data_IF_412646389319
#
_entry.id   IF_412646389319
#
_cell.length_a   1.000
_cell.length_b   1.000
_cell.length_c   1.000
_cell.angle_alpha   90.00
_cell.angle_beta   90.00
_cell.angle_gamma   90.00
#
_symmetry.space_group_name_H-M   'P 1'
#
loop_
_entity.id
_entity.type
_entity.pdbx_description
1 polymer ?
#
# COMPACT_ATOMS: atom_id res chain seq x y z
N UNK A 1 6.72 4.24 0.95
CA UNK A 1 5.29 4.91 1.40
C UNK A 1 6.04 6.61 1.12
N UNK A 2 6.89 6.87 1.84
CA UNK A 2 7.67 8.51 1.70
C UNK A 2 7.81 8.87 0.97
N UNK A 3 8.25 8.07 -0.21
CA UNK A 3 8.23 9.20 -1.84
C UNK A 3 6.97 9.12 -2.20
N UNK A 4 5.99 8.88 -2.26
CA UNK A 4 4.43 8.81 -2.39
C UNK A 4 4.11 9.89 -2.20
N UNK A 5 4.53 9.77 -0.24
CA UNK A 5 4.01 11.30 0.34
C UNK A 5 4.46 12.61 0.06
N UNK A 6 5.47 12.62 0.32
CA UNK A 6 6.06 13.71 -0.37
C UNK A 6 6.12 14.40 -1.53
N UNK A 7 6.13 13.18 -2.55
CA UNK A 7 5.59 13.94 -4.17
C UNK A 7 4.09 14.67 -3.91
N UNK A 8 2.90 14.48 -3.01
CA UNK A 8 1.32 14.29 -3.00
C UNK A 8 1.25 15.45 -1.89
N UNK A 9 2.05 15.39 -0.92
CA UNK A 9 2.07 16.34 0.28
C UNK A 9 2.60 17.74 -0.15
N UNK A 10 3.56 17.54 -0.62
CA UNK A 10 4.59 18.70 -0.69
C UNK A 10 4.26 20.05 -2.05
N UNK A 11 3.00 19.30 -2.66
CA UNK A 11 2.83 20.21 -4.36
C UNK A 11 1.38 20.16 -4.69
N UNK A 12 0.63 21.51 -4.71
CA UNK A 12 -0.52 21.55 -4.73
C UNK A 12 -0.98 21.39 -6.17
N UNK A 13 0.10 21.44 -6.81
CA UNK A 13 -0.17 21.00 -8.76
C UNK A 13 -0.58 19.63 -8.70
N UNK A 14 0.34 18.43 -7.64
CA UNK A 14 0.59 17.36 -7.97
C UNK A 14 -0.71 16.67 -6.97
N UNK A 15 -1.37 18.01 -6.39
CA UNK A 15 -2.49 17.22 -5.61
C UNK A 15 -3.79 17.27 -6.42
N UNK A 16 -3.57 18.59 -7.01
CA UNK A 16 -4.54 18.75 -8.37
C UNK A 16 -5.16 17.95 -9.26
N UNK A 17 -3.44 17.65 -9.94
CA UNK A 17 -3.57 16.18 -11.04
C UNK A 17 -4.43 14.74 -10.07
N UNK A 18 -3.75 14.28 -9.13
CA UNK A 18 -4.42 13.29 -8.20
C UNK A 18 -6.44 13.74 -8.23
N UNK A 19 -6.67 14.45 -7.86
CA UNK A 19 -7.89 14.85 -7.47
C UNK A 19 -8.67 14.90 -8.74
N UNK A 20 -8.18 15.29 -10.50
CA UNK A 20 -8.81 15.42 -11.78
C UNK A 20 -8.81 13.69 -11.52
N UNK A 21 -8.07 13.01 -11.42
CA UNK A 21 -7.94 11.53 -11.20
C UNK A 21 -8.93 10.61 -10.62
N UNK A 22 -9.39 11.24 -9.73
CA UNK A 22 -10.34 11.01 -8.45
C UNK A 22 -9.79 9.74 -7.46
N UNK A 23 -8.20 10.00 -7.32
CA UNK A 23 -7.50 9.68 -6.19
C UNK A 23 -6.91 10.41 -5.37
N UNK A 24 -8.27 11.28 -4.46
CA UNK A 24 -8.24 12.49 -3.48
C UNK A 24 -8.38 11.79 -2.22
N UNK A 25 -8.63 10.38 -2.31
CA UNK A 25 -8.45 10.20 -0.65
C UNK A 25 -6.95 9.51 -0.44
N UNK A 26 -5.75 9.59 -1.72
CA UNK A 26 -4.52 9.66 -1.23
C UNK A 26 -4.35 10.53 -0.33
N UNK A 27 -4.77 11.73 -0.46
CA UNK A 27 -3.76 13.12 0.23
C UNK A 27 -4.92 13.72 1.29
N UNK A 28 -6.03 13.22 1.67
CA UNK A 28 -7.08 14.00 2.48
C UNK A 28 -7.03 13.27 3.95
N UNK A 29 -6.42 12.11 4.32
CA UNK A 29 -6.11 11.65 5.33
C UNK A 29 -4.37 11.55 5.46
N UNK A 30 -3.91 12.14 7.08
CA UNK A 30 -2.66 12.00 7.45
C UNK A 30 -1.54 10.69 7.00
N UNK A 31 -1.90 9.71 6.34
CA UNK A 31 -1.65 8.71 6.32
C UNK A 31 -1.96 8.11 5.03
N UNK A 32 -0.67 7.73 4.63
CA UNK A 32 -0.70 6.54 3.51
C UNK A 32 -1.32 5.40 3.81
N UNK A 33 -2.68 5.27 3.70
CA UNK A 33 -3.33 3.86 4.49
C UNK A 33 -2.56 2.93 3.43
N UNK A 34 -1.85 1.77 3.66
CA UNK A 34 -1.02 0.89 2.75
C UNK A 34 -2.57 0.19 1.78
N UNK A 35 -3.77 0.35 2.57
CA UNK A 35 -5.40 -0.36 2.22
C UNK A 35 -5.63 0.56 1.24
N UNK A 36 -5.05 1.76 1.05
CA UNK A 36 -5.35 2.96 -0.11
C UNK A 36 -4.83 2.34 -1.28
N UNK A 37 -3.52 2.46 -0.86
CA UNK A 37 -2.71 1.56 -2.02
C UNK A 37 -3.10 0.73 -2.83
N UNK A 38 -3.75 -0.08 -1.95
CA UNK A 38 -3.54 -1.65 -2.40
C UNK A 38 -5.28 -1.51 -3.26
N UNK A 39 -6.20 -0.65 -3.19
CA UNK A 39 -7.36 -0.16 -3.26
C UNK A 39 -7.35 0.49 -4.61
N UNK A 40 -5.98 1.04 -4.91
CA UNK A 40 -6.24 2.11 -5.89
C UNK A 40 -5.05 1.93 -7.18
N UNK A 41 -4.09 0.72 -6.66
CA UNK A 41 -2.93 0.41 -7.49
C UNK A 41 -3.30 -0.03 -9.16
N UNK A 42 -4.37 0.17 -9.53
CA UNK A 42 -4.29 -0.20 -11.03
C UNK A 42 -4.47 1.48 -11.12
N UNK A 43 -4.78 2.42 -10.81
CA UNK A 43 -5.28 3.60 -11.25
C UNK A 43 -4.16 4.51 -10.95
N UNK A 44 -2.93 4.56 -9.92
CA UNK A 44 -2.17 5.03 -9.49
C UNK A 44 -0.93 4.40 -10.65
N UNK A 45 -1.16 3.19 -11.23
CA UNK A 45 -0.17 3.01 -12.51
C UNK A 45 -0.45 3.22 -13.49
N UNK A 46 -1.44 3.39 -13.60
CA UNK A 46 -2.01 4.50 -15.16
C UNK A 46 -1.63 5.92 -15.19
N UNK A 47 -1.79 6.35 -14.15
CA UNK A 47 -1.57 7.97 -13.41
C UNK A 47 0.04 8.00 -13.73
N UNK A 48 0.83 7.00 -13.19
CA UNK A 48 2.52 7.14 -13.54
C UNK A 48 3.12 6.56 -14.46
N UNK A 49 2.50 5.43 -15.42
CA UNK A 49 2.44 5.22 -16.46
C UNK A 49 1.73 6.51 -17.75
N UNK A 50 1.29 7.15 -17.68
CA UNK A 50 1.08 8.56 -18.52
C UNK A 50 2.06 9.40 -17.98
N UNK A 51 2.15 9.69 -17.07
CA UNK A 51 3.10 10.82 -16.77
C UNK A 51 4.22 10.68 -16.95
N UNK A 52 4.68 9.26 -16.99
CA UNK A 52 6.14 8.89 -17.44
C UNK A 52 6.14 9.14 -18.63
N UNK A 53 5.70 8.97 -19.67
CA UNK A 53 5.68 8.75 -21.35
C UNK A 53 4.99 10.60 -21.73
N UNK A 54 4.57 11.53 -20.63
CA UNK A 54 4.13 12.87 -20.91
C UNK A 54 5.17 13.47 -21.66
N UNK A 55 5.26 13.97 -22.83
CA UNK A 55 6.23 15.13 -23.37
C UNK A 55 6.10 15.93 -23.02
N UNK A 56 4.64 16.74 -22.81
CA UNK A 56 4.71 18.40 -22.22
C UNK A 56 5.77 18.39 -20.43
N UNK A 57 6.07 17.36 -19.98
CA UNK A 57 6.62 17.36 -18.70
C UNK A 57 8.05 16.61 -18.94
N UNK A 58 8.77 17.78 -17.80
CA UNK A 58 10.50 17.51 -18.21
C UNK A 58 11.18 15.75 -17.78
N UNK A 59 12.04 15.99 -18.43
CA UNK A 59 12.97 14.30 -18.32
C UNK A 59 12.77 13.99 -16.91
N UNK A 60 13.19 14.79 -15.64
CA UNK A 60 13.36 14.37 -14.42
C UNK A 60 11.97 14.22 -13.84
N UNK A 61 11.15 14.55 -14.27
CA UNK A 61 9.32 14.07 -13.60
C UNK A 61 8.76 13.26 -14.31
N UNK A 62 9.28 13.05 -15.43
CA UNK A 62 8.91 11.29 -16.27
C UNK A 62 9.94 10.56 -15.72
N UNK A 63 11.19 10.78 -15.57
CA UNK A 63 11.59 9.63 -14.94
C UNK A 63 11.56 9.39 -13.23
N UNK A 64 10.75 10.19 -12.80
CA UNK A 64 10.49 10.16 -11.23
C UNK A 64 9.19 8.98 -11.49
N UNK A 65 8.59 9.64 -11.99
CA UNK A 65 7.10 9.16 -12.80
C UNK A 65 7.34 7.37 -12.98
N UNK A 66 8.00 7.31 -13.63
CA UNK A 66 8.75 5.76 -13.95
C UNK A 66 9.04 4.54 -13.63
N UNK A 67 10.13 5.58 -11.94
CA UNK A 67 10.50 4.75 -11.08
C UNK A 67 9.21 4.64 -9.94
N UNK A 68 8.47 5.54 -9.67
CA UNK A 68 6.68 5.23 -8.92
C UNK A 68 6.32 3.92 -9.81
N UNK A 69 5.93 3.77 -11.13
CA UNK A 69 5.13 2.56 -11.92
C UNK A 69 5.78 1.76 -11.75
N UNK A 70 7.55 1.69 -11.31
CA UNK A 70 8.37 0.57 -11.48
C UNK A 70 8.20 -0.21 -9.45
N UNK A 71 8.51 1.05 -9.05
CA UNK A 71 7.78 0.49 -7.92
C UNK A 71 6.75 0.14 -7.00
N UNK A 72 5.44 0.75 -7.67
CA UNK A 72 3.74 0.32 -7.31
C UNK A 72 3.65 -1.33 -7.92
N UNK A 73 4.65 -1.54 -8.95
CA UNK A 73 4.85 -2.65 -9.67
C UNK A 73 5.16 -3.50 -9.43
N UNK A 74 6.53 -3.40 -8.54
CA UNK A 74 7.53 -4.38 -8.27
C UNK A 74 6.85 -5.46 -7.11
N UNK A 75 7.20 -6.94 -7.40
CA UNK A 75 6.98 -7.82 -6.48
C UNK A 75 7.30 -7.81 -5.27
N UNK A 76 8.40 -6.92 -4.74
CA UNK A 76 9.20 -7.13 -3.00
C UNK A 76 8.02 -5.44 -2.96
N UNK A 77 7.69 -4.07 -3.69
CA UNK A 77 6.57 -3.38 -2.88
C UNK A 77 5.28 -4.27 -3.10
N UNK A 78 4.47 -4.91 -3.22
CA UNK A 78 3.37 -5.38 -3.42
C UNK A 78 3.37 -6.50 -2.41
N UNK A 79 4.23 -7.50 -2.07
CA UNK A 79 4.36 -8.11 -0.83
C UNK A 79 4.41 -7.61 0.61
N UNK A 80 5.47 -6.94 0.51
CA UNK A 80 5.44 -5.63 2.03
C UNK A 80 4.23 -5.12 1.73
N UNK A 81 3.74 -4.25 1.48
CA UNK A 81 2.42 -3.60 1.58
C UNK A 81 1.31 -4.53 1.40
N UNK A 82 1.34 -5.53 1.29
CA UNK A 82 -0.10 -6.31 1.50
C UNK A 82 0.42 -7.30 3.26
N UNK A 83 1.77 -7.41 3.41
CA UNK A 83 1.77 -7.86 4.60
C UNK A 83 1.68 -7.11 5.90
N UNK A 84 2.30 -5.64 5.37
CA UNK A 84 1.80 -4.45 5.99
C UNK A 84 0.59 -4.42 6.19
N UNK A 85 -0.25 -4.17 5.30
CA UNK A 85 -1.77 -4.24 5.12
C UNK A 85 -2.74 -5.27 6.57
N UNK A 86 -2.17 -6.80 6.27
CA UNK A 86 -2.69 -7.93 7.23
C UNK A 86 -1.99 -7.51 8.53
N UNK A 87 -1.00 -6.92 8.88
CA UNK A 87 -0.55 -6.61 10.26
C UNK A 87 -1.33 -5.29 10.76
N UNK A 88 -1.32 -4.19 9.74
CA UNK A 88 -2.38 -2.99 10.69
C UNK A 88 -4.17 -3.61 10.87
N UNK A 89 -4.89 -4.40 10.19
CA UNK A 89 -5.90 -5.11 10.11
C UNK A 89 -6.12 -5.42 11.63
N UNK A 90 -4.95 -6.70 12.36
CA UNK A 90 -5.06 -7.27 13.12
C UNK A 90 -4.69 -6.09 14.60
N UNK A 91 -3.73 -5.17 13.88
CA UNK A 91 -3.53 -4.18 15.03
C UNK A 91 -5.26 -3.42 15.17
N UNK A 92 -6.08 -2.80 13.66
CA UNK A 92 -7.10 -2.19 14.04
C UNK A 92 -8.27 -2.98 15.00
N UNK A 93 -8.45 -4.29 14.90
CA UNK A 93 -8.99 -5.13 15.50
C UNK A 93 -8.66 -5.38 17.09
N UNK A 94 -7.22 -5.37 17.27
CA UNK A 94 -7.31 -4.87 18.65
C UNK A 94 -7.31 -3.76 19.44
N UNK A 95 -6.68 -2.78 18.67
CA UNK A 95 -6.49 -1.28 19.29
C UNK A 95 -8.44 -1.18 19.18
N UNK A 96 -9.32 -1.51 18.38
CA UNK A 96 -11.19 -1.74 18.87
C UNK A 96 -11.17 -2.30 19.91
N UNK A 97 -11.02 -3.57 20.14
CA UNK A 97 -11.18 -4.34 21.12
C UNK A 97 -10.55 -3.58 22.63
N UNK A 98 -9.91 -2.86 22.47
CA UNK A 98 -9.20 -2.50 23.63
C UNK A 98 -9.84 -1.17 23.66
N UNK A 99 -10.04 -0.37 23.57
CA UNK A 99 -10.94 1.16 23.52
C UNK A 99 -12.24 0.22 23.94
N UNK A 100 -12.85 -0.91 24.21
CA UNK A 100 -14.16 -0.90 24.68
C UNK A 100 -14.17 -0.63 26.20
N UNK A 101 -15.05 0.10 26.49
CA UNK A 101 -14.86 0.57 28.29
C UNK A 101 -15.31 -0.59 29.26
N UNK A 102 -15.64 -1.73 28.33
CA UNK A 102 -16.67 -2.94 29.61
C UNK A 102 -15.41 -3.87 29.03
N UNK A 103 -14.21 -4.22 28.99
CA UNK A 103 -13.18 -5.04 29.06
C UNK A 103 -12.45 -5.05 30.50
N UNK A 104 -11.92 -6.27 31.26
CA UNK A 104 -10.85 -6.53 32.11
C UNK A 104 -9.99 -6.76 31.69
N UNK A 105 -9.11 -6.22 32.69
CA UNK A 105 -7.45 -6.65 32.57
C UNK A 105 -6.73 -7.17 31.82
N UNK A 106 -7.88 -8.94 32.41
CA UNK A 106 -7.53 -10.40 32.21
C UNK A 106 -7.34 -10.61 30.34
N UNK A 107 -8.93 -9.63 29.95
CA UNK A 107 -9.09 -10.07 28.41
C UNK A 107 -8.34 -9.22 27.89
N UNK A 108 -7.82 -8.14 28.50
CA UNK A 108 -7.34 -7.14 27.64
C UNK A 108 -5.38 -7.97 27.18
N UNK A 109 -5.07 -8.21 28.90
CA UNK A 109 -3.69 -9.01 28.43
C UNK A 109 -3.93 -10.23 27.43
N UNK A 110 -5.06 -11.24 27.64
CA UNK A 110 -5.05 -11.98 26.11
C UNK A 110 -5.32 -11.61 25.06
N UNK A 111 -6.16 -10.74 24.92
CA UNK A 111 -5.77 -10.12 23.64
C UNK A 111 -4.39 -9.57 23.08
N UNK A 112 -3.67 -8.88 24.02
CA UNK A 112 -2.40 -8.36 23.43
C UNK A 112 -1.46 -10.08 22.75
N UNK A 113 -1.53 -10.63 23.80
CA UNK A 113 -0.74 -11.83 23.81
C UNK A 113 -1.34 -12.59 22.24
N UNK A 114 -2.39 -12.64 22.29
CA UNK A 114 -3.20 -13.18 20.96
C UNK A 114 -2.56 -12.75 19.59
N UNK A 115 -2.42 -11.79 19.37
CA UNK A 115 -2.01 -10.70 18.22
C UNK A 115 -0.63 -11.05 18.10
N UNK A 116 0.18 -10.79 19.31
CA UNK A 116 1.53 -11.40 19.36
C UNK A 116 1.89 -12.55 18.70
N UNK A 117 1.45 -13.86 19.11
CA UNK A 117 0.85 -14.88 18.47
C UNK A 117 0.67 -15.03 17.35
N UNK A 118 -0.33 -13.67 16.47
CA UNK A 118 -0.82 -13.99 15.17
C UNK A 118 0.33 -13.77 14.26
N UNK A 119 0.92 -12.67 15.00
CA UNK A 119 2.04 -11.80 14.23
C UNK A 119 3.63 -12.95 14.24
N UNK A 120 3.33 -13.98 14.79
CA UNK A 120 4.67 -14.64 14.63
C UNK A 120 4.08 -16.11 13.85
N UNK A 121 3.07 -15.92 13.91
CA UNK A 121 2.19 -17.11 12.61
C UNK A 121 2.53 -16.79 11.13
N UNK A 122 2.62 -15.31 11.09
CA UNK A 122 2.21 -14.70 9.76
C UNK A 122 3.96 -14.40 9.17
N UNK A 123 5.01 -15.19 9.80
CA UNK A 123 6.10 -15.49 9.20
C UNK A 123 5.79 -16.73 8.17
N UNK A 124 5.30 -17.30 8.87
CA UNK A 124 4.41 -18.94 7.86
C UNK A 124 3.69 -18.74 7.24
N UNK A 125 2.45 -18.28 7.75
CA UNK A 125 1.07 -18.27 7.58
C UNK A 125 0.52 -16.82 7.26
N UNK A 126 0.69 -16.30 5.65
CA UNK A 126 0.74 -15.07 5.24
C UNK A 126 -1.01 -14.78 5.83
N UNK A 127 -1.08 -13.59 5.85
CA UNK A 127 -2.34 -13.14 6.09
C UNK A 127 -3.65 -12.97 4.73
N UNK A 128 -4.43 -13.16 4.74
CA UNK A 128 -5.65 -12.85 3.43
C UNK A 128 -4.99 -11.62 2.33
N UNK A 129 -4.37 -11.32 2.83
CA UNK A 129 -4.17 -10.24 1.84
C UNK A 129 -2.47 -10.31 1.05
N UNK A 130 -1.95 -10.73 2.06
CA UNK A 130 -0.26 -11.19 1.50
C UNK A 130 -0.78 -12.19 0.63
N UNK A 131 -1.42 -13.43 1.28
CA UNK A 131 -1.61 -14.98 0.55
C UNK A 131 -2.87 -14.29 -1.07
N UNK A 132 -3.48 -13.50 -1.19
CA UNK A 132 -4.22 -13.09 -2.30
C UNK A 132 -3.13 -12.71 -3.42
N UNK A 133 -2.16 -11.63 -2.72
CA UNK A 133 -1.35 -11.06 -3.78
C UNK A 133 0.11 -11.88 -4.15
N UNK A 134 0.65 -13.02 -3.54
CA UNK A 134 1.53 -14.13 -3.91
C UNK A 134 0.72 -14.68 -5.21
N UNK A 135 -0.57 -15.47 -4.27
CA UNK A 135 -0.96 -15.57 -5.83
C UNK A 135 -1.26 -14.79 -7.06
N UNK A 136 -1.54 -13.90 -7.22
CA UNK A 136 -1.80 -12.50 -7.83
C UNK A 136 -0.36 -12.60 -8.96
N UNK A 137 0.96 -12.37 -8.04
CA UNK A 137 2.22 -12.50 -8.44
C UNK A 137 2.59 -13.85 -9.51
N UNK A 138 2.36 -14.74 -9.10
CA UNK A 138 2.61 -16.12 -9.79
C UNK A 138 1.72 -15.97 -10.89
N UNK A 139 0.47 -15.71 -10.83
CA UNK A 139 -0.21 -15.08 -12.64
C UNK A 139 0.38 -13.74 -13.00
N UNK A 140 1.47 -13.18 -12.63
CA UNK A 140 2.41 -12.24 -13.15
C UNK A 140 1.12 -10.98 -13.31
N UNK A 141 -0.17 -10.75 -12.70
CA UNK A 141 -1.02 -9.92 -12.82
C UNK A 141 -1.35 -9.29 -11.02
N UNK A 142 -1.35 -8.15 -10.70
CA UNK A 142 -1.30 -7.92 -9.39
C UNK A 142 -2.64 -7.00 -9.62
N UNK A 143 -3.97 -6.66 -9.06
CA UNK A 143 -5.16 -5.68 -9.41
C UNK A 143 -4.87 -5.31 -10.74
N UNK A 144 -4.70 -5.72 -11.79
CA UNK A 144 -4.82 -5.12 -13.06
C UNK A 144 -3.46 -4.60 -13.53
N UNK A 145 -2.12 -4.83 -12.55
CA UNK A 145 -1.17 -4.08 -12.88
C UNK A 145 -0.22 -5.37 -13.51
N UNK A 146 0.57 -5.14 -14.61
CA UNK A 146 1.57 -6.50 -14.65
C UNK A 146 2.53 -6.08 -13.72
N UNK A 147 3.14 -7.76 -13.45
CA UNK A 147 4.07 -7.03 -12.10
C UNK A 147 5.46 -7.15 -12.80
N UNK A 148 6.07 -6.29 -12.25
CA UNK A 148 7.48 -6.45 -12.93
C UNK A 148 8.40 -7.40 -11.98
N UNK A 149 8.70 -8.43 -12.38
CA UNK A 149 9.94 -9.08 -12.07
C UNK A 149 11.23 -8.57 -12.32
N UNK A 150 11.66 -8.24 -11.04
CA UNK A 150 12.98 -7.38 -10.73
C UNK A 150 13.85 -7.69 -11.42
N UNK A 151 13.89 -7.53 -12.85
CA UNK A 151 15.32 -7.01 -13.98
C UNK A 151 15.69 -6.23 -13.26
N UNK A 152 16.65 -6.05 -12.08
CA UNK A 152 17.29 -5.47 -11.64
C UNK A 152 18.68 -5.78 -11.36
N UNK A 153 19.25 -5.55 -12.20
CA UNK A 153 20.35 -6.52 -12.66
C UNK A 153 21.50 -7.27 -11.83
#
# INVERSE_FOLDING_TARGET
MDKLYSLYHQSPKNQNELRQEELYLFIGLHQVNGLYIINNCSALYKHFKFASTDVTRDLKERSKYNGLKLMISSVEYVSNLNAMADTLDELGELSEYLQSCIITLVEVDKAIRTTIRVFDSMVNKPGHKLYGALQAIELNIYKNVPNQNGQAK
#
